data_IF_181844840822
#
_entry.id   IF_181844840822
#
_cell.length_a   1.000
_cell.length_b   1.000
_cell.length_c   1.000
_cell.angle_alpha   90.00
_cell.angle_beta   90.00
_cell.angle_gamma   90.00
#
_symmetry.space_group_name_H-M   'P 1'
#
loop_
_entity.id
_entity.type
_entity.pdbx_description
1 polymer ?
#
# COMPACT_ATOMS: atom_id res chain seq x y z
N UNK A 1 -11.34 6.05 2.43
CA UNK A 1 -10.36 6.18 2.20
C UNK A 1 -10.28 7.86 2.26
N UNK A 2 -11.28 8.82 2.94
CA UNK A 2 -11.15 9.95 3.70
C UNK A 2 -10.13 9.69 4.58
N UNK A 3 -10.85 8.89 5.64
CA UNK A 3 -9.90 7.99 6.98
C UNK A 3 -8.48 8.05 7.30
N UNK A 4 -7.89 7.08 5.77
CA UNK A 4 -6.84 6.64 5.65
C UNK A 4 -5.98 7.93 4.82
N UNK A 5 -6.53 8.77 4.25
CA UNK A 5 -5.64 10.24 4.00
C UNK A 5 -5.82 11.45 4.64
N UNK A 6 -6.78 11.26 5.86
CA UNK A 6 -6.58 12.05 6.85
C UNK A 6 -5.26 11.32 8.19
N UNK A 7 -5.95 10.32 8.35
CA UNK A 7 -4.45 9.51 9.26
C UNK A 7 -2.90 9.43 8.66
N UNK A 8 -2.65 9.53 6.89
CA UNK A 8 -1.85 9.84 6.20
C UNK A 8 -0.79 11.39 6.72
N UNK A 9 -2.04 12.33 6.66
CA UNK A 9 -1.56 13.57 7.09
C UNK A 9 -1.17 13.97 8.55
N UNK A 10 -1.90 12.88 9.53
CA UNK A 10 -1.45 13.19 11.10
C UNK A 10 -0.27 12.11 11.11
N UNK A 11 -0.05 10.58 10.00
CA UNK A 11 0.99 10.38 10.46
C UNK A 11 1.70 9.92 9.02
N UNK A 12 2.57 10.58 8.24
CA UNK A 12 2.79 9.94 7.06
C UNK A 12 3.59 8.68 7.10
N UNK A 13 4.08 8.44 8.29
CA UNK A 13 4.99 6.97 8.48
C UNK A 13 3.97 5.90 8.84
N UNK A 14 2.91 5.91 8.74
CA UNK A 14 1.84 4.99 9.31
C UNK A 14 1.51 4.19 8.01
N UNK A 15 2.10 3.11 7.76
CA UNK A 15 2.57 1.80 6.70
C UNK A 15 0.90 1.19 6.85
N UNK A 16 0.25 0.91 7.94
CA UNK A 16 -1.14 0.45 7.56
C UNK A 16 -1.97 1.28 7.00
N UNK A 17 -2.11 2.10 6.91
CA UNK A 17 -3.09 3.42 6.31
C UNK A 17 -2.52 3.22 4.75
N UNK A 18 -1.34 3.46 4.40
CA UNK A 18 -1.05 3.28 2.91
C UNK A 18 -1.11 1.94 2.50
N UNK A 19 -1.07 0.99 3.05
CA UNK A 19 -1.77 -0.56 2.79
C UNK A 19 -3.04 -0.42 2.63
N UNK A 20 -4.04 -0.37 3.78
CA UNK A 20 -5.17 -0.12 3.56
C UNK A 20 -5.83 0.80 2.51
N UNK A 21 -5.60 1.93 2.09
CA UNK A 21 -6.03 2.92 1.22
C UNK A 21 -5.41 2.43 -0.02
N UNK A 22 -4.30 1.82 -0.53
CA UNK A 22 -3.76 0.91 -1.75
C UNK A 22 -4.79 -0.13 -2.26
N UNK A 23 -5.09 -1.22 -0.76
CA UNK A 23 -6.00 -2.26 -1.10
C UNK A 23 -7.35 -1.68 -1.74
N UNK A 24 -8.59 -1.05 -1.20
CA UNK A 24 -8.83 0.09 -1.83
C UNK A 24 -9.29 0.73 -3.18
N UNK A 25 -7.97 0.85 -3.32
CA UNK A 25 -7.72 1.74 -5.03
C UNK A 25 -7.57 0.61 -5.78
N UNK A 26 -7.29 -0.65 -5.26
CA UNK A 26 -7.58 -1.84 -6.25
C UNK A 26 -8.45 -2.64 -6.23
N UNK A 27 -9.62 -2.33 -5.45
CA UNK A 27 -10.67 -3.02 -5.50
C UNK A 27 -11.49 -1.94 -6.36
N UNK A 28 -11.47 -0.45 -6.24
CA UNK A 28 -11.89 0.65 -7.28
C UNK A 28 -11.33 0.42 -8.74
N UNK A 29 -10.62 -0.13 -8.91
CA UNK A 29 -9.81 -0.34 -10.15
C UNK A 29 -8.58 0.71 -10.37
N UNK A 30 -8.55 1.38 -9.21
CA UNK A 30 -7.58 2.31 -9.68
C UNK A 30 -6.16 2.05 -9.33
N UNK A 31 -5.35 1.41 -9.98
CA UNK A 31 -4.48 0.10 -9.83
C UNK A 31 -3.12 1.15 -10.00
N UNK A 32 -3.23 2.23 -10.58
CA UNK A 32 -1.60 3.29 -10.09
C UNK A 32 -1.87 4.05 -8.98
N UNK A 33 -2.77 4.36 -8.57
CA UNK A 33 -2.70 4.71 -7.00
C UNK A 33 -2.67 3.48 -5.76
N UNK A 34 -3.39 2.15 -6.21
CA UNK A 34 -2.91 1.28 -5.56
C UNK A 34 -1.46 0.77 -5.53
N UNK A 35 -1.16 0.91 -6.62
CA UNK A 35 0.46 0.40 -6.60
C UNK A 35 1.53 1.33 -5.56
N UNK A 36 1.18 2.84 -6.02
CA UNK A 36 1.94 3.83 -5.78
C UNK A 36 1.65 3.64 -3.64
N UNK A 37 0.20 3.24 -3.02
CA UNK A 37 -0.07 3.38 -2.18
C UNK A 37 0.70 2.40 -0.98
N UNK A 38 0.82 1.06 -1.67
CA UNK A 38 1.19 -0.35 -1.84
C UNK A 38 2.96 -0.27 -1.43
N UNK A 39 3.40 0.73 -2.34
CA UNK A 39 4.64 0.67 -2.42
C UNK A 39 5.32 1.82 -1.28
N UNK A 40 4.34 2.63 -0.69
CA UNK A 40 5.15 3.35 0.39
C UNK A 40 4.49 2.49 1.67
N UNK A 41 3.62 1.76 1.55
CA UNK A 41 3.75 0.68 2.73
C UNK A 41 4.52 -0.38 3.16
N UNK A 42 5.23 -0.56 1.54
CA UNK A 42 6.38 -1.62 1.74
C UNK A 42 7.41 -1.42 2.47
N UNK A 43 7.54 0.31 1.57
CA UNK A 43 9.22 1.31 2.15
C UNK A 43 9.01 1.78 4.01
N UNK A 44 7.77 1.29 4.46
CA UNK A 44 7.56 1.84 5.56
C UNK A 44 7.99 0.42 6.56
N UNK A 45 7.34 -0.57 6.23
CA UNK A 45 7.17 -1.76 6.99
C UNK A 45 8.55 -2.38 7.09
N UNK A 46 9.64 -2.11 5.59
CA UNK A 46 10.85 -2.24 6.10
C UNK A 46 11.79 -1.53 7.34
N UNK A 47 11.67 -0.42 7.26
CA UNK A 47 12.24 0.60 8.14
C UNK A 47 11.59 0.46 9.58
N UNK A 48 10.50 -0.39 9.96
CA UNK A 48 9.99 -0.78 10.84
C UNK A 48 10.17 -2.75 11.01
N UNK A 49 11.45 -2.88 10.43
CA UNK A 49 12.06 -3.90 10.25
C UNK A 49 11.01 -5.15 10.24
N UNK A 50 9.87 -4.58 9.71
CA UNK A 50 8.43 -6.12 9.34
C UNK A 50 8.68 -6.53 7.90
N UNK A 51 9.64 -6.87 7.78
CA UNK A 51 10.27 -7.89 6.62
C UNK A 51 9.06 -8.54 6.05
N UNK A 52 8.18 -9.63 6.68
CA UNK A 52 7.09 -10.31 6.32
C UNK A 52 6.12 -9.57 5.53
N UNK A 53 5.40 -8.29 6.15
CA UNK A 53 4.96 -7.60 5.92
C UNK A 53 4.79 -7.15 4.29
N UNK A 54 6.28 -6.08 4.42
CA UNK A 54 7.13 -5.81 3.13
C UNK A 54 7.02 -6.43 2.20
N UNK A 55 7.48 -7.96 2.14
CA UNK A 55 7.49 -9.06 1.05
C UNK A 55 5.93 -9.12 0.84
N UNK A 56 5.18 -9.05 1.51
CA UNK A 56 3.48 -9.71 1.48
C UNK A 56 3.20 -8.91 0.13
N UNK A 57 3.38 -7.22 0.93
CA UNK A 57 3.18 -6.19 -0.41
C UNK A 57 3.64 -6.61 -1.40
N UNK A 58 4.61 -6.71 -1.27
CA UNK A 58 5.70 -6.86 -2.91
C UNK A 58 4.78 -7.78 -3.67
N UNK A 59 4.78 -9.05 -3.00
CA UNK A 59 3.73 -10.08 -3.68
C UNK A 59 2.36 -9.76 -4.29
N UNK A 60 1.06 -8.85 -3.38
CA UNK A 60 0.25 -8.35 -3.84
C UNK A 60 0.40 -7.34 -5.40
N UNK A 61 1.87 -6.50 -5.12
CA UNK A 61 1.81 -5.64 -6.47
C UNK A 61 2.48 -6.31 -7.62
N UNK A 62 3.27 -7.41 -7.35
CA UNK A 62 3.60 -8.43 -8.75
C UNK A 62 1.82 -8.80 -8.76
N UNK A 63 1.32 -9.15 -8.28
CA UNK A 63 0.01 -9.91 -8.83
C UNK A 63 -0.79 -8.71 -9.79
N UNK A 64 -0.90 -7.57 -9.21
CA UNK A 64 -1.43 -6.24 -9.42
C UNK A 64 -1.01 -5.96 -10.61
N UNK A 65 0.24 -6.09 -11.55
CA UNK A 65 0.87 -5.61 -12.46
C UNK A 65 0.64 -6.87 -13.54
N UNK A 66 1.04 -8.32 -12.95
CA UNK A 66 0.65 -9.60 -14.02
C UNK A 66 -0.75 -9.64 -14.36
N UNK A 67 -1.71 -9.28 -13.43
CA UNK A 67 -3.25 -9.54 -13.86
C UNK A 67 -3.44 -8.18 -14.92
N UNK A 68 -2.66 -7.23 -15.27
CA UNK A 68 -3.25 -6.50 -15.94
C UNK A 68 -2.43 -6.15 -17.77
N UNK A 69 -1.26 -7.22 -17.64
CA UNK A 69 -0.77 -7.42 -18.73
C UNK A 69 -1.63 -8.46 -19.76
#
# INVERSE_FOLDING_TARGET
MADFSRAIELQPNFANAYENRGIIYQQLGNLNKALEDLQKAAELFEQEDKNYESKRIKEAMDKIERDFH
#
